data_IF_802008990038
#
_entry.id   IF_802008990038
#
_cell.length_a   1.000
_cell.length_b   1.000
_cell.length_c   1.000
_cell.angle_alpha   90.00
_cell.angle_beta   90.00
_cell.angle_gamma   90.00
#
_symmetry.space_group_name_H-M   'P 1'
#
loop_
_entity.id
_entity.type
_entity.pdbx_description
1 polymer ?
#
# COMPACT_ATOMS: atom_id res chain seq x y z
N UNK A 1 5.82 -13.09 -33.49
CA UNK A 1 6.74 -12.80 -32.39
C UNK A 1 5.62 -12.85 -31.43
N UNK A 2 5.17 -13.72 -30.29
CA UNK A 2 4.92 -13.77 -29.27
C UNK A 2 4.83 -13.43 -28.31
N UNK A 3 4.07 -12.56 -27.69
CA UNK A 3 4.21 -11.51 -26.99
C UNK A 3 3.77 -11.77 -25.50
N UNK A 4 4.86 -11.83 -24.32
CA UNK A 4 5.34 -12.25 -23.39
C UNK A 4 4.91 -11.19 -22.11
N UNK A 5 3.74 -11.02 -21.43
CA UNK A 5 3.46 -9.74 -20.77
C UNK A 5 3.51 -10.23 -18.94
N UNK A 6 4.42 -9.59 -18.44
CA UNK A 6 3.89 -9.75 -16.60
C UNK A 6 2.51 -9.91 -16.02
N UNK A 7 2.31 -10.75 -15.25
CA UNK A 7 1.58 -11.00 -14.44
C UNK A 7 1.37 -10.81 -13.09
N UNK A 8 0.45 -10.96 -12.39
CA UNK A 8 0.14 -11.11 -10.67
C UNK A 8 0.45 -12.47 -10.65
N UNK A 9 0.59 -13.34 -9.26
CA UNK A 9 0.33 -14.20 -8.62
C UNK A 9 -1.17 -15.10 -9.57
N UNK A 10 -0.88 -16.43 -9.80
CA UNK A 10 -2.30 -16.99 -10.60
C UNK A 10 -2.54 -16.11 -11.75
N UNK A 11 -1.92 -15.23 -12.50
CA UNK A 11 -2.29 -14.90 -13.48
C UNK A 11 -3.01 -13.70 -13.66
N UNK A 12 -2.78 -12.80 -12.78
CA UNK A 12 -3.93 -11.90 -12.53
C UNK A 12 -3.40 -10.99 -13.26
N UNK A 13 -3.79 -9.40 -13.46
CA UNK A 13 -3.93 -8.15 -13.89
C UNK A 13 -4.13 -7.47 -13.01
N UNK A 14 -4.51 -7.68 -11.74
CA UNK A 14 -4.97 -6.18 -10.78
C UNK A 14 -4.71 -6.83 -9.74
N UNK A 15 -4.04 -5.82 -8.62
CA UNK A 15 -3.50 -6.07 -7.78
C UNK A 15 -4.68 -5.16 -6.64
N UNK A 16 -5.22 -5.09 -5.26
CA UNK A 16 -5.91 -4.52 -4.12
C UNK A 16 -4.63 -4.54 -3.06
N UNK A 17 -4.23 -3.16 -3.07
CA UNK A 17 -3.45 -2.89 -1.49
C UNK A 17 -3.73 -1.95 -0.63
N UNK A 18 -4.32 -2.10 0.80
CA UNK A 18 -4.88 -1.17 1.46
C UNK A 18 -3.61 -0.85 2.70
N UNK A 19 -3.57 0.25 3.10
CA UNK A 19 -2.70 0.79 4.05
C UNK A 19 -3.30 1.98 5.54
N UNK A 20 -3.16 1.43 6.62
CA UNK A 20 -3.92 2.13 7.40
C UNK A 20 -2.45 2.68 8.76
N UNK A 21 -2.82 3.80 9.05
CA UNK A 21 -1.76 4.49 9.68
C UNK A 21 -1.89 4.51 11.42
N UNK A 22 -0.86 4.87 12.37
CA UNK A 22 -1.44 4.95 13.43
C UNK A 22 -1.60 3.66 14.82
N UNK A 23 -1.83 2.79 14.42
CA UNK A 23 -2.04 1.86 15.35
C UNK A 23 -3.55 2.03 16.02
N UNK A 24 -4.13 2.70 15.66
CA UNK A 24 -5.84 3.10 16.32
C UNK A 24 -6.54 2.19 17.35
N UNK A 25 -7.07 2.34 18.13
CA UNK A 25 -7.84 1.17 18.97
C UNK A 25 -9.21 0.91 17.98
N UNK A 26 -9.24 1.66 17.15
CA UNK A 26 -10.85 1.14 15.50
C UNK A 26 -9.92 0.34 14.89
N UNK A 27 -8.57 -0.59 15.05
CA UNK A 27 -7.89 -1.18 14.08
C UNK A 27 -8.91 -2.28 14.33
N UNK A 28 -9.31 -2.87 15.34
CA UNK A 28 -9.75 -4.22 16.03
C UNK A 28 -11.03 -4.19 15.03
N UNK A 29 -12.07 -3.27 14.93
CA UNK A 29 -12.99 -3.04 13.77
C UNK A 29 -12.92 -3.55 12.42
N UNK A 30 -11.00 -2.23 12.08
CA UNK A 30 -11.23 -3.19 10.61
C UNK A 30 -10.40 -3.76 10.27
N UNK A 31 -9.75 -4.50 10.76
CA UNK A 31 -8.95 -5.66 10.80
C UNK A 31 -10.37 -6.75 10.98
N UNK A 32 -11.04 -6.77 11.62
CA UNK A 32 -12.50 -7.85 11.29
C UNK A 32 -13.39 -7.92 10.03
N UNK A 33 -12.88 -6.29 9.95
CA UNK A 33 -13.88 -6.16 8.46
C UNK A 33 -12.92 -6.79 7.55
N UNK A 34 -11.46 -6.30 7.07
CA UNK A 34 -10.98 -7.36 6.31
C UNK A 34 -10.72 -8.81 6.25
N UNK A 35 -10.45 -9.77 7.19
CA UNK A 35 -10.58 -10.91 7.77
C UNK A 35 -11.83 -11.43 7.10
N UNK A 36 -13.01 -11.09 7.30
CA UNK A 36 -14.15 -11.60 6.94
C UNK A 36 -14.33 -11.61 5.49
N UNK A 37 -13.44 -10.54 4.45
CA UNK A 37 -13.81 -10.50 3.01
C UNK A 37 -12.56 -10.91 2.69
N UNK A 38 -11.42 -11.93 3.43
CA UNK A 38 -10.37 -11.78 2.91
C UNK A 38 -9.17 -11.39 2.28
N UNK A 39 -9.23 -9.83 2.52
CA UNK A 39 -7.94 -9.41 2.15
C UNK A 39 -7.33 -8.27 3.32
N UNK A 40 -6.05 -8.49 2.64
CA UNK A 40 -4.99 -7.87 3.16
C UNK A 40 -4.78 -6.22 3.17
N UNK A 41 -3.94 -6.19 4.14
CA UNK A 41 -4.12 -4.79 4.53
C UNK A 41 -2.37 -4.46 5.10
N UNK A 42 -1.63 -3.54 5.08
CA UNK A 42 -0.55 -2.86 5.56
C UNK A 42 -1.01 -2.06 6.69
N UNK A 43 -0.52 -2.07 8.23
CA UNK A 43 -0.50 -1.21 9.37
C UNK A 43 0.65 -0.60 10.08
N UNK A 44 0.77 0.40 9.72
CA UNK A 44 1.67 1.32 10.09
C UNK A 44 1.99 2.28 11.45
N UNK A 45 2.59 1.71 11.94
CA UNK A 45 2.64 1.48 13.64
C UNK A 45 3.68 2.95 14.18
N UNK A 46 3.24 3.52 15.17
CA UNK A 46 4.15 4.20 15.89
C UNK A 46 4.34 3.21 16.85
N UNK A 47 5.27 3.10 17.56
CA UNK A 47 6.15 2.60 18.60
C UNK A 47 6.52 2.90 19.86
N UNK A 48 6.58 4.28 19.83
CA UNK A 48 6.61 5.37 20.90
C UNK A 48 5.47 6.03 21.26
N UNK A 49 4.32 5.65 20.64
CA UNK A 49 3.16 6.31 20.84
C UNK A 49 2.04 5.04 21.44
N UNK A 50 2.59 3.89 22.36
CA UNK A 50 1.32 2.58 22.66
C UNK A 50 0.58 3.11 23.60
N UNK A 51 1.18 3.72 24.61
CA UNK A 51 0.84 4.20 25.90
C UNK A 51 -0.35 4.54 26.19
N UNK A 52 -0.91 5.49 24.92
CA UNK A 52 -1.98 6.27 24.70
C UNK A 52 -3.20 5.49 24.71
N UNK A 53 -4.41 6.21 25.40
CA UNK A 53 -5.55 5.64 25.73
C UNK A 53 -5.99 4.83 23.82
N UNK A 54 -5.46 5.43 23.39
CA UNK A 54 -6.51 5.11 21.57
C UNK A 54 -5.50 4.85 21.16
N UNK A 55 -4.03 3.80 21.77
CA UNK A 55 -3.05 3.20 20.46
C UNK A 55 -3.74 1.67 20.69
N UNK A 56 -3.06 1.08 20.42
CA UNK A 56 -3.36 -0.64 20.00
C UNK A 56 -2.11 -1.08 20.99
N UNK A 57 -2.43 -1.62 22.05
CA UNK A 57 -0.84 -2.09 23.16
C UNK A 57 -0.29 -2.57 22.17
N UNK A 58 1.47 -2.70 22.34
CA UNK A 58 1.97 -3.63 21.84
C UNK A 58 1.78 -5.56 21.96
N UNK A 59 0.97 -5.70 23.15
CA UNK A 59 0.92 -7.00 23.47
C UNK A 59 -0.04 -7.35 22.85
N UNK A 60 -1.26 -7.20 22.11
CA UNK A 60 -1.72 -7.44 21.25
C UNK A 60 -1.38 -6.96 19.53
N UNK A 61 -0.68 -6.41 19.39
CA UNK A 61 -0.11 -6.25 17.99
C UNK A 61 -0.06 -7.69 16.89
N UNK A 62 0.85 -8.77 17.74
CA UNK A 62 0.87 -9.95 16.97
C UNK A 62 -0.36 -10.87 17.04
N UNK A 63 -1.32 -10.74 17.61
CA UNK A 63 -2.40 -11.56 17.41
C UNK A 63 -3.14 -10.25 16.59
N UNK A 64 -3.39 -9.40 16.99
CA UNK A 64 -4.18 -8.38 16.13
C UNK A 64 -3.98 -8.52 14.85
N UNK A 65 -2.83 -8.27 14.44
CA UNK A 65 -2.39 -7.91 12.71
C UNK A 65 -1.92 -9.16 11.91
N UNK A 66 -2.27 -9.98 12.86
CA UNK A 66 -2.09 -11.48 11.90
C UNK A 66 -2.61 -12.01 10.75
N UNK A 67 -1.58 -12.00 9.64
CA UNK A 67 -2.34 -12.32 7.87
C UNK A 67 -1.87 -10.75 7.87
N UNK A 68 -1.92 -9.87 8.35
CA UNK A 68 -1.39 -8.52 7.45
C UNK A 68 0.10 -8.35 7.54
N UNK A 69 0.45 -6.89 7.04
CA UNK A 69 1.91 -6.90 7.12
C UNK A 69 1.54 -5.38 8.09
N UNK A 70 2.55 -5.20 9.00
CA UNK A 70 3.48 -4.03 9.77
C UNK A 70 4.20 -3.20 9.28
N UNK A 71 4.56 -2.17 9.31
CA UNK A 71 5.58 -1.05 8.62
C UNK A 71 5.93 0.49 9.64
N UNK A 72 6.68 0.52 9.68
CA UNK A 72 6.77 1.94 10.56
C UNK A 72 6.21 3.02 9.92
N UNK A 73 5.90 4.23 10.90
CA UNK A 73 5.18 5.34 11.13
C UNK A 73 6.38 6.29 12.07
N UNK A 74 7.09 5.60 12.32
CA UNK A 74 8.38 6.50 13.29
C UNK A 74 8.14 6.47 14.84
N UNK A 75 8.65 6.88 15.29
CA UNK A 75 8.51 6.45 16.90
C UNK A 75 7.40 7.58 17.43
N UNK A 76 7.23 8.77 17.32
CA UNK A 76 6.62 10.13 17.78
C UNK A 76 5.46 10.66 16.94
N UNK A 77 5.64 10.10 15.38
CA UNK A 77 5.15 11.11 14.33
C UNK A 77 5.55 12.50 14.01
N UNK A 78 6.48 12.54 13.45
CA UNK A 78 7.04 14.40 13.60
C UNK A 78 6.83 14.65 12.37
N UNK A 79 6.45 15.33 11.53
CA UNK A 79 6.74 16.17 9.90
C UNK A 79 8.19 15.72 9.51
N UNK A 80 8.69 14.81 9.98
CA UNK A 80 10.13 13.92 9.61
C UNK A 80 11.16 15.03 8.63
N UNK A 81 10.51 14.90 7.44
CA UNK A 81 11.42 16.11 6.87
C UNK A 81 11.85 17.63 7.35
N UNK A 82 10.97 18.17 8.13
CA UNK A 82 12.04 19.15 9.08
C UNK A 82 12.83 19.06 9.99
N UNK A 83 12.76 17.58 10.44
CA UNK A 83 14.14 17.01 11.49
C UNK A 83 15.30 17.53 11.09
N UNK A 84 16.11 17.22 11.94
CA UNK A 84 17.40 17.10 11.29
C UNK A 84 18.02 15.20 11.38
N UNK A 85 19.00 15.44 10.42
CA UNK A 85 19.28 13.92 9.93
C UNK A 85 19.56 12.92 11.09
N UNK A 86 20.23 12.96 12.20
CA UNK A 86 19.79 12.02 13.08
C UNK A 86 18.63 11.65 13.66
N UNK A 87 17.75 12.48 14.01
CA UNK A 87 16.69 12.53 14.78
C UNK A 87 15.73 11.75 13.57
N UNK A 88 15.54 12.06 12.05
CA UNK A 88 15.19 11.42 10.86
C UNK A 88 15.36 9.85 11.44
N UNK A 89 16.34 9.08 11.43
CA UNK A 89 17.32 8.71 11.56
C UNK A 89 16.79 7.26 12.50
N UNK A 90 16.77 7.99 13.78
CA UNK A 90 16.04 7.34 14.93
C UNK A 90 14.63 7.26 14.62
N UNK A 91 13.74 7.74 14.70
CA UNK A 91 12.14 8.37 14.25
C UNK A 91 12.36 7.36 13.41
N UNK A 92 12.65 6.58 12.38
CA UNK A 92 13.07 5.21 11.42
C UNK A 92 13.31 3.94 11.90
N UNK A 93 14.59 4.00 12.32
CA UNK A 93 15.20 3.13 12.76
C UNK A 93 14.82 2.33 13.94
N UNK A 94 14.97 3.50 15.09
CA UNK A 94 14.06 2.94 16.29
C UNK A 94 12.95 2.37 15.99
N UNK A 95 11.84 2.89 15.40
CA UNK A 95 10.59 2.66 15.10
C UNK A 95 10.93 0.97 14.51
N UNK A 96 11.22 0.80 13.81
CA UNK A 96 11.77 -0.34 12.93
C UNK A 96 12.29 -1.69 14.10
N UNK A 97 13.41 -1.24 14.44
CA UNK A 97 13.70 -1.87 15.74
C UNK A 97 12.59 -2.29 16.99
N UNK A 98 11.84 -1.85 16.84
CA UNK A 98 10.92 -2.20 18.45
C UNK A 98 9.64 -2.83 17.95
N UNK A 99 9.26 -2.59 16.52
CA UNK A 99 8.56 -3.47 15.79
C UNK A 99 8.61 -4.72 15.53
N UNK A 100 10.26 -5.20 15.22
CA UNK A 100 11.20 -5.74 14.48
C UNK A 100 11.33 -7.21 15.98
N UNK A 101 11.30 -6.48 17.17
CA UNK A 101 11.38 -7.01 18.75
C UNK A 101 9.88 -7.65 18.78
N UNK A 102 9.05 -6.78 18.42
CA UNK A 102 7.67 -7.57 18.83
C UNK A 102 6.86 -8.88 17.66
N UNK A 103 7.26 -8.75 16.52
CA UNK A 103 7.01 -9.92 15.21
C UNK A 103 7.79 -10.70 14.69
N UNK A 104 9.25 -10.23 15.37
CA UNK A 104 10.50 -11.47 15.31
C UNK A 104 10.57 -11.60 13.06
N UNK A 105 10.44 -10.69 12.45
CA UNK A 105 10.67 -10.54 11.56
C UNK A 105 11.36 -9.04 10.65
N UNK A 106 11.85 -8.97 9.85
CA UNK A 106 12.37 -7.93 9.10
C UNK A 106 11.46 -6.89 8.64
N UNK A 107 11.09 -5.69 9.37
CA UNK A 107 10.03 -4.77 8.87
C UNK A 107 10.44 -3.80 7.67
N UNK A 108 10.56 -4.26 6.78
CA UNK A 108 11.01 -3.18 5.07
C UNK A 108 9.80 -2.32 4.66
N UNK A 109 8.85 -1.81 5.45
CA UNK A 109 7.93 -0.77 4.70
C UNK A 109 7.81 0.69 5.55
N UNK A 110 7.58 1.96 4.95
CA UNK A 110 7.02 2.79 5.79
C UNK A 110 6.45 3.69 5.18
N UNK A 111 5.24 4.53 6.33
CA UNK A 111 4.90 5.08 5.44
C UNK A 111 5.16 6.65 6.65
N UNK A 112 5.22 7.98 5.37
CA UNK A 112 6.03 8.90 6.03
C UNK A 112 5.04 9.82 6.64
N UNK A 113 4.98 10.15 8.07
CA UNK A 113 3.97 11.24 8.92
C UNK A 113 4.08 12.53 8.37
N UNK A 114 2.61 12.41 8.10
CA UNK A 114 1.86 14.14 7.41
C UNK A 114 2.31 14.01 5.92
N UNK A 115 2.62 12.96 5.45
CA UNK A 115 3.28 12.80 4.01
C UNK A 115 4.58 13.52 3.98
N UNK A 116 5.34 13.96 4.90
CA UNK A 116 6.48 14.66 5.04
C UNK A 116 7.68 14.09 4.51
N UNK A 117 8.10 13.88 3.43
CA UNK A 117 9.49 13.32 2.72
C UNK A 117 10.14 14.32 1.93
N UNK A 118 11.54 14.11 2.05
CA UNK A 118 12.50 14.92 0.95
C UNK A 118 13.63 13.75 1.27
N UNK A 119 14.56 14.24 0.11
CA UNK A 119 15.72 12.93 -0.13
C UNK A 119 16.34 12.67 1.06
N UNK A 120 16.76 13.12 1.98
CA UNK A 120 17.32 12.49 3.10
C UNK A 120 16.51 11.73 3.86
N UNK A 121 14.88 12.10 3.83
CA UNK A 121 14.16 10.62 4.46
C UNK A 121 14.52 9.42 3.90
N UNK A 122 14.24 9.80 2.31
CA UNK A 122 14.74 8.37 1.42
C UNK A 122 15.78 7.86 1.68
N UNK A 123 16.98 8.27 1.94
CA UNK A 123 18.20 7.95 2.11
C UNK A 123 18.45 7.26 3.01
N UNK A 124 18.03 7.99 4.19
CA UNK A 124 17.76 7.18 5.65
C UNK A 124 17.14 6.08 5.68
N UNK A 125 15.83 6.30 4.95
CA UNK A 125 14.90 4.91 5.21
C UNK A 125 15.43 3.85 4.42
N UNK A 126 16.06 3.84 3.10
CA UNK A 126 17.23 3.04 2.74
C UNK A 126 18.20 2.61 3.51
N UNK A 127 19.19 3.30 4.00
CA UNK A 127 20.30 2.95 4.53
C UNK A 127 19.88 1.83 5.97
N UNK A 128 18.40 2.31 6.42
CA UNK A 128 17.99 1.57 7.30
C UNK A 128 16.84 0.32 6.62
N UNK A 129 17.35 0.17 5.81
CA UNK A 129 16.83 -1.49 5.09
C UNK A 129 15.13 -1.21 4.74
N UNK A 130 14.68 -0.15 4.56
CA UNK A 130 13.24 0.26 4.08
C UNK A 130 13.21 0.36 2.67
N UNK A 131 12.60 -0.47 2.03
CA UNK A 131 12.75 -0.97 0.58
C UNK A 131 11.32 -0.32 -0.05
N UNK A 132 10.72 0.30 0.63
CA UNK A 132 9.37 0.99 0.14
C UNK A 132 8.61 2.12 1.39
N UNK A 133 8.49 3.43 0.76
CA UNK A 133 7.65 4.35 1.80
C UNK A 133 6.49 4.84 0.85
N UNK A 134 5.18 5.22 1.78
CA UNK A 134 4.06 5.46 1.19
C UNK A 134 4.00 7.25 1.62
N UNK A 135 3.97 8.10 0.61
CA UNK A 135 3.27 9.57 1.26
C UNK A 135 2.02 9.55 1.31
N UNK A 136 1.77 10.60 2.70
CA UNK A 136 0.21 10.43 3.02
C UNK A 136 -0.72 11.81 2.37
N UNK A 137 -0.61 11.60 0.67
CA UNK A 137 -1.30 12.21 -0.39
C UNK A 137 -1.94 11.04 -0.95
N UNK A 138 -2.73 11.47 -2.49
CA UNK A 138 -3.17 10.16 -2.95
C UNK A 138 -3.12 11.41 -4.29
N UNK A 139 -3.16 10.07 -5.94
CA UNK A 139 -2.99 10.53 -7.14
C UNK A 139 -4.12 11.53 -7.53
N UNK A 140 -5.59 11.15 -6.82
CA UNK A 140 -7.01 12.05 -7.04
C UNK A 140 -6.49 13.71 -6.16
N UNK A 141 -5.97 13.77 -4.73
CA UNK A 141 -5.59 14.94 -4.25
C UNK A 141 -4.53 16.09 -4.69
N UNK A 142 -3.49 15.04 -5.36
CA UNK A 142 -2.45 15.75 -6.02
C UNK A 142 -2.76 16.30 -7.46
N UNK A 143 -4.24 16.43 -7.91
CA UNK A 143 -4.45 16.87 -9.34
C UNK A 143 -5.70 17.42 -8.98
N UNK A 144 -6.72 16.97 -7.69
CA UNK A 144 -7.29 18.46 -7.32
C UNK A 144 -7.26 19.41 -6.59
N UNK A 145 -5.42 19.16 -5.93
CA UNK A 145 -5.03 20.50 -5.72
C UNK A 145 -4.97 21.24 -6.84
N UNK A 146 -5.01 21.26 -7.70
CA UNK A 146 -4.63 22.53 -8.94
C UNK A 146 -5.38 23.32 -10.01
N UNK A 147 -6.75 22.75 -9.47
CA UNK A 147 -8.01 22.82 -9.90
C UNK A 147 -9.01 23.56 -8.85
N UNK A 148 -9.16 24.87 -8.48
CA UNK A 148 -10.00 25.26 -7.74
C UNK A 148 -11.87 24.65 -8.20
N UNK A 149 -11.97 23.58 -6.71
CA UNK A 149 -13.45 23.15 -6.69
C UNK A 149 -13.94 22.45 -8.33
N UNK A 150 -13.32 21.98 -9.18
CA UNK A 150 -13.38 20.96 -9.86
C UNK A 150 -14.44 19.69 -9.57
N UNK A 151 -15.84 19.78 -9.80
CA UNK A 151 -16.45 18.62 -9.25
C UNK A 151 -15.76 17.70 -9.54
N UNK A 152 -15.67 16.92 -8.38
CA UNK A 152 -15.10 15.00 -8.63
C UNK A 152 -15.90 14.38 -9.60
N UNK A 153 -17.30 14.49 -9.81
CA UNK A 153 -18.11 14.33 -10.90
C UNK A 153 -17.42 14.14 -12.25
N UNK A 154 -16.49 15.31 -12.39
CA UNK A 154 -16.21 15.73 -13.99
C UNK A 154 -14.62 15.06 -14.00
N UNK A 155 -13.50 14.46 -12.80
CA UNK A 155 -12.40 13.99 -13.01
C UNK A 155 -12.55 12.90 -13.73
N UNK A 156 -13.53 12.52 -14.27
CA UNK A 156 -13.25 10.39 -14.65
C UNK A 156 -12.39 10.84 -15.84
N UNK A 157 -11.86 11.42 -15.92
CA UNK A 157 -10.68 11.34 -16.78
C UNK A 157 -9.23 10.70 -16.21
N UNK A 158 -9.29 11.11 -15.18
CA UNK A 158 -7.82 10.38 -13.79
C UNK A 158 -8.51 9.12 -13.74
N UNK A 159 -9.32 8.62 -13.54
CA UNK A 159 -9.75 7.58 -13.08
C UNK A 159 -10.31 6.31 -14.43
N UNK A 160 -10.47 7.72 -15.60
CA UNK A 160 -10.33 6.99 -17.10
C UNK A 160 -9.66 6.65 -17.65
N UNK A 161 -8.57 6.74 -17.16
CA UNK A 161 -7.03 6.29 -17.92
C UNK A 161 -6.85 5.14 -16.51
N UNK A 162 -5.69 4.36 -17.86
CA UNK A 162 -4.88 3.32 -16.69
C UNK A 162 -3.61 4.26 -15.95
N UNK A 163 -3.36 5.24 -15.74
CA UNK A 163 -2.24 6.06 -14.99
C UNK A 163 -2.69 5.96 -14.09
N UNK A 164 -4.41 6.16 -13.83
CA UNK A 164 -4.81 6.39 -12.42
C UNK A 164 -4.57 5.11 -11.51
N UNK A 165 -4.39 3.93 -11.99
CA UNK A 165 -4.50 2.29 -11.59
C UNK A 165 -3.22 1.64 -11.66
N UNK A 166 -2.20 2.53 -12.13
CA UNK A 166 -0.62 2.62 -12.79
C UNK A 166 0.00 1.30 -11.37
N UNK A 167 1.30 0.71 -11.79
CA UNK A 167 2.28 0.66 -10.69
C UNK A 167 2.98 2.15 -10.60
N UNK A 168 3.78 2.32 -9.02
CA UNK A 168 4.36 3.12 -9.07
C UNK A 168 5.75 2.90 -9.63
N UNK A 169 6.61 4.35 -10.21
CA UNK A 169 7.55 4.10 -11.04
C UNK A 169 8.76 4.29 -9.05
N UNK A 170 7.88 4.87 -8.33
CA UNK A 170 9.70 4.57 -7.38
C UNK A 170 8.31 4.76 -6.01
N UNK A 171 8.72 3.63 -5.39
CA UNK A 171 8.57 2.93 -3.79
C UNK A 171 8.98 3.46 -3.21
N UNK A 172 9.69 3.97 -3.14
CA UNK A 172 10.11 5.14 -1.76
C UNK A 172 9.49 6.67 -1.92
N UNK A 173 8.93 6.58 -2.51
CA UNK A 173 7.96 8.03 -2.29
C UNK A 173 6.41 7.20 -3.29
N UNK A 174 6.39 6.21 -2.62
CA UNK A 174 4.65 5.49 -3.32
C UNK A 174 3.23 6.01 -3.03
N UNK A 175 2.81 6.39 -4.06
CA UNK A 175 1.47 7.55 -3.88
C UNK A 175 0.52 6.39 -3.88
N UNK A 176 -0.45 6.84 -3.21
CA UNK A 176 -1.71 5.94 -3.08
C UNK A 176 -2.58 6.45 -4.28
N UNK A 177 -3.61 5.09 -4.66
CA UNK A 177 -4.75 5.84 -5.68
C UNK A 177 -5.84 6.86 -4.89
N UNK A 178 -5.94 6.25 -4.16
CA UNK A 178 -7.66 7.20 -2.96
C UNK A 178 -7.05 7.04 -1.59
N UNK A 179 -7.74 8.14 -0.74
CA UNK A 179 -8.03 7.84 0.63
C UNK A 179 -9.71 7.53 0.84
N UNK A 180 -9.29 6.47 1.90
CA UNK A 180 -10.89 6.23 1.49
C UNK A 180 -11.92 6.29 2.17
N UNK A 181 -11.92 8.02 2.34
CA UNK A 181 -13.42 8.97 2.60
C UNK A 181 -13.35 9.66 1.11
N UNK A 182 -12.50 9.70 0.13
CA UNK A 182 -12.61 10.36 -1.19
C UNK A 182 -12.86 9.16 -2.50
N UNK A 183 -14.34 8.88 -2.76
CA UNK A 183 -15.36 8.14 -3.86
C UNK A 183 -14.83 6.49 -3.34
N UNK A 184 -14.35 5.87 -3.01
CA UNK A 184 -14.02 5.02 -2.52
C UNK A 184 -14.42 3.72 -3.41
N UNK A 185 -15.68 3.34 -3.59
CA UNK A 185 -16.46 2.67 -3.77
C UNK A 185 -16.29 2.95 -5.52
N UNK A 186 -17.04 4.34 -6.05
CA UNK A 186 -16.18 4.55 -7.16
C UNK A 186 -15.11 4.64 -7.86
N UNK A 187 -14.04 4.56 -7.30
CA UNK A 187 -12.82 3.39 -7.52
C UNK A 187 -12.77 2.08 -7.78
N UNK A 188 -13.16 1.64 -6.77
CA UNK A 188 -13.42 0.65 -6.57
C UNK A 188 -14.36 -0.34 -7.66
N UNK A 189 -15.62 0.38 -8.29
CA UNK A 189 -16.33 0.01 -9.40
C UNK A 189 -15.29 0.04 -10.70
N UNK A 190 -14.76 1.31 -11.14
CA UNK A 190 -13.90 1.50 -12.24
C UNK A 190 -12.55 0.64 -12.26
N UNK A 191 -12.12 0.18 -11.30
CA UNK A 191 -11.19 -0.26 -11.09
C UNK A 191 -11.38 -2.11 -11.32
N UNK A 192 -12.51 -2.39 -10.98
CA UNK A 192 -12.75 -4.09 -11.14
C UNK A 192 -13.53 -3.72 -12.92
N UNK A 193 -13.73 -2.66 -13.17
CA UNK A 193 -14.34 -2.40 -15.02
C UNK A 193 -13.07 -2.69 -15.62
N UNK A 194 -11.65 -2.46 -15.23
CA UNK A 194 -10.56 -2.77 -16.11
C UNK A 194 -10.24 -4.00 -16.48
N UNK A 195 -10.24 -4.36 -18.04
CA UNK A 195 -10.17 -5.70 -18.42
C UNK A 195 -8.83 -5.83 -19.78
N UNK A 196 -8.06 -4.99 -19.85
CA UNK A 196 -6.81 -5.03 -20.92
C UNK A 196 -5.90 -5.73 -19.95
N UNK A 197 -6.22 -7.13 -20.02
CA UNK A 197 -4.92 -8.02 -19.62
C UNK A 197 -2.99 -7.19 -20.14
N UNK A 198 -2.93 -6.92 -21.05
CA UNK A 198 -1.71 -6.43 -21.33
C UNK A 198 -1.40 -5.29 -20.55
N UNK A 199 -1.95 -5.04 -19.68
CA UNK A 199 -1.71 -4.03 -18.43
C UNK A 199 -1.59 -4.38 -16.73
N UNK A 200 -0.79 -3.85 -15.89
CA UNK A 200 -0.96 -4.86 -14.43
C UNK A 200 -1.70 -3.07 -13.86
N UNK A 201 -2.88 -3.47 -13.53
CA UNK A 201 -3.05 -2.55 -12.55
C UNK A 201 -3.14 -2.31 -11.38
N UNK A 202 -2.91 -1.26 -10.36
CA UNK A 202 -3.42 -1.67 -9.01
C UNK A 202 -4.37 -0.16 -8.22
N UNK A 203 -4.85 -0.83 -7.46
CA UNK A 203 -5.90 0.24 -6.57
C UNK A 203 -5.15 0.44 -5.30
N UNK A 204 -4.33 0.98 -4.94
CA UNK A 204 -3.99 1.48 -3.90
C UNK A 204 -5.05 2.41 -2.51
N UNK A 205 -5.04 1.79 -1.59
CA UNK A 205 -6.20 2.88 -0.77
C UNK A 205 -5.32 2.85 0.78
N UNK A 206 -5.41 4.17 1.07
CA UNK A 206 -5.50 4.58 2.30
C UNK A 206 -5.78 5.26 3.54
N UNK A 207 -5.82 5.70 4.68
CA UNK A 207 -6.23 6.49 5.46
C UNK A 207 -6.27 5.84 7.04
N UNK A 208 -6.80 6.37 8.13
CA UNK A 208 -6.77 6.02 9.26
C UNK A 208 -8.13 5.61 9.86
N UNK A 209 -8.08 4.48 10.61
CA UNK A 209 -9.13 3.27 11.26
C UNK A 209 -10.29 4.54 12.32
N UNK A 210 -9.60 5.16 12.70
CA UNK A 210 -10.51 6.30 13.74
C UNK A 210 -11.05 7.14 13.57
N UNK A 211 -10.90 7.45 11.76
CA UNK A 211 -11.85 8.34 10.50
C UNK A 211 -13.45 7.80 10.90
N UNK A 212 -13.06 6.90 10.70
CA UNK A 212 -14.41 5.82 10.38
C UNK A 212 -15.04 6.28 11.53
N UNK A 213 -15.13 6.42 12.87
CA UNK A 213 -15.85 6.89 14.36
C UNK A 213 -16.10 8.26 14.23
N UNK A 214 -14.95 8.48 13.76
CA UNK A 214 -15.06 10.41 13.39
C UNK A 214 -16.19 10.72 12.87
N UNK A 215 -16.19 10.25 11.46
CA UNK A 215 -16.90 10.62 10.42
C UNK A 215 -18.50 10.29 10.52
N UNK A 216 -18.81 8.85 11.44
CA UNK A 216 -20.27 8.04 11.09
C UNK A 216 -20.32 6.95 10.17
N UNK A 217 -18.73 6.50 9.18
CA UNK A 217 -18.78 5.82 7.88
C UNK A 217 -18.09 4.78 8.16
N UNK A 218 -18.45 4.11 8.96
CA UNK A 218 -17.92 2.05 8.63
C UNK A 218 -18.48 1.22 7.80
N UNK A 219 -19.91 1.87 7.40
CA UNK A 219 -20.21 1.22 6.04
C UNK A 219 -19.86 1.71 4.75
N UNK A 220 -19.00 2.44 4.64
CA UNK A 220 -17.66 2.95 3.45
C UNK A 220 -16.91 1.73 3.07
N UNK A 221 -16.13 1.58 3.90
CA UNK A 221 -15.04 0.59 4.25
C UNK A 221 -15.76 -0.78 4.02
N UNK A 222 -16.66 -1.53 4.88
CA UNK A 222 -17.49 -3.00 4.55
C UNK A 222 -18.17 -2.77 3.09
N UNK A 223 -19.22 -2.04 2.67
CA UNK A 223 -19.64 -1.94 1.66
C UNK A 223 -18.94 -2.52 0.48
N UNK A 224 -17.82 -1.44 0.31
CA UNK A 224 -16.38 -1.63 -0.27
C UNK A 224 -15.82 -2.89 -0.74
N UNK A 225 -15.73 -3.23 0.96
CA UNK A 225 -14.60 -4.87 0.73
C UNK A 225 -15.51 -5.69 0.28
N UNK A 226 -17.09 -5.91 0.62
CA UNK A 226 -18.39 -6.54 0.51
C UNK A 226 -18.25 -6.48 -1.34
N UNK A 227 -18.22 -5.42 -1.66
CA UNK A 227 -18.08 -5.15 -3.42
C UNK A 227 -17.09 -6.03 -4.35
N UNK A 228 -15.89 -5.32 -3.79
CA UNK A 228 -14.60 -5.95 -4.41
C UNK A 228 -13.84 -6.91 -3.75
N UNK A 229 -14.50 -7.66 -2.54
CA UNK A 229 -13.96 -9.01 -2.48
C UNK A 229 -14.20 -9.83 -3.62
N UNK A 230 -13.62 -11.57 -3.54
CA UNK A 230 -13.84 -12.43 -3.98
C UNK A 230 -13.87 -12.59 -5.25
N UNK A 231 -12.77 -11.40 -6.44
CA UNK A 231 -12.51 -11.17 -7.75
C UNK A 231 -11.74 -11.93 -8.36
N UNK A 232 -11.32 -13.07 -9.15
CA UNK A 232 -10.83 -14.18 -9.76
C UNK A 232 -9.39 -13.44 -10.23
N UNK A 233 -9.79 -12.05 -11.09
CA UNK A 233 -8.74 -11.58 -11.56
C UNK A 233 -8.03 -10.28 -10.38
N UNK A 234 -8.12 -10.12 -9.41
CA UNK A 234 -7.22 -9.44 -8.22
C UNK A 234 -6.65 -10.12 -7.07
N UNK A 235 -5.42 -9.68 -7.17
CA UNK A 235 -4.32 -10.24 -5.97
C UNK A 235 -4.72 -9.07 -4.61
N UNK A 236 -5.31 -9.90 -3.77
CA UNK A 236 -5.37 -9.41 -2.47
C UNK A 236 -3.90 -8.94 -1.88
N UNK A 237 -3.39 -8.58 -1.52
CA UNK A 237 -1.23 -8.40 -1.47
C UNK A 237 -1.49 -7.17 -0.60
N UNK A 238 -0.50 -7.28 0.62
CA UNK A 238 -0.01 -6.03 1.52
C UNK A 238 1.17 -5.58 0.44
N UNK A 239 2.03 -4.50 1.37
CA UNK A 239 2.53 -3.76 0.15
C UNK A 239 3.89 -4.28 0.20
N UNK A 240 4.55 -5.37 1.13
CA UNK A 240 5.37 -5.42 0.67
C UNK A 240 5.93 -6.91 0.09
N UNK A 241 4.35 -7.33 -0.43
CA UNK A 241 4.18 -8.25 -1.21
C UNK A 241 4.48 -8.27 -2.48
N UNK A 242 3.75 -7.01 -2.77
CA UNK A 242 3.74 -6.05 -4.22
C UNK A 242 5.53 -6.30 -4.21
N UNK A 243 6.24 -5.40 -3.67
CA UNK A 243 7.48 -4.87 -3.71
C UNK A 243 8.16 -6.35 -4.08
N UNK A 244 8.28 -7.00 -3.27
CA UNK A 244 8.92 -8.36 -3.39
C UNK A 244 8.30 -9.10 -4.40
N UNK A 245 6.74 -9.02 -5.13
CA UNK A 245 7.04 -9.60 -6.51
C UNK A 245 7.48 -8.82 -7.51
N UNK A 246 7.52 -7.31 -7.35
CA UNK A 246 8.01 -6.44 -8.63
C UNK A 246 9.62 -7.01 -8.67
N UNK A 247 10.35 -7.01 -7.51
CA UNK A 247 11.52 -7.16 -7.66
C UNK A 247 11.93 -9.01 -8.42
N UNK A 248 11.11 -9.63 -8.43
CA UNK A 248 11.04 -11.02 -9.19
C UNK A 248 10.94 -10.42 -10.29
N UNK A 249 10.16 -9.53 -10.83
CA UNK A 249 9.91 -9.63 -12.38
C UNK A 249 11.21 -8.73 -12.96
N UNK A 250 12.11 -7.62 -12.24
CA UNK A 250 13.00 -6.78 -12.37
C UNK A 250 14.26 -7.68 -12.73
N UNK A 251 14.14 -9.22 -12.05
CA UNK A 251 15.27 -10.08 -11.87
C UNK A 251 14.92 -11.10 -13.53
N UNK A 252 13.68 -10.97 -14.26
CA UNK A 252 13.74 -12.18 -15.43
C UNK A 252 14.73 -11.69 -16.64
N UNK A 253 15.11 -12.52 -16.98
CA UNK A 253 15.71 -12.35 -18.37
C UNK A 253 15.21 -13.22 -19.34
N UNK A 254 14.93 -12.33 -20.46
CA UNK A 254 14.17 -12.92 -21.50
C UNK A 254 15.19 -13.54 -22.94
N UNK A 255 14.81 -14.26 -23.71
CA UNK A 255 15.40 -14.69 -24.94
C UNK A 255 15.24 -12.91 -26.17
N UNK A 256 16.11 -12.89 -26.87
CA UNK A 256 15.21 -11.60 -27.31
C UNK A 256 14.44 -12.27 -28.38
N UNK A 257 13.91 -13.00 -28.32
CA UNK A 257 12.93 -13.62 -29.76
C UNK A 257 11.84 -14.22 -28.34
N UNK A 258 11.91 -14.45 -27.37
CA UNK A 258 10.86 -14.64 -26.15
C UNK A 258 10.56 -15.96 -26.44
N UNK A 259 11.26 -16.97 -26.80
CA UNK A 259 11.30 -18.34 -26.72
C UNK A 259 11.48 -18.94 -25.49
N UNK A 260 11.91 -18.04 -24.66
CA UNK A 260 12.14 -18.65 -22.98
C UNK A 260 12.54 -17.33 -22.21
N UNK A 261 12.65 -17.62 -20.30
CA UNK A 261 12.72 -17.01 -19.70
C UNK A 261 13.58 -17.60 -18.70
N UNK A 262 14.32 -16.79 -18.67
CA UNK A 262 15.35 -17.19 -16.80
C UNK A 262 15.08 -16.48 -16.14
N UNK A 263 14.55 -17.22 -14.46
CA UNK A 263 14.05 -16.61 -13.19
C UNK A 263 15.58 -17.17 -12.43
N UNK A 264 16.74 -16.10 -12.29
CA UNK A 264 17.41 -16.25 -10.91
C UNK A 264 16.62 -15.91 -9.43
N UNK A 265 15.45 -15.96 -9.59
CA UNK A 265 15.06 -15.97 -8.19
C UNK A 265 13.63 -17.43 -7.46
N UNK A 266 14.38 -17.52 -6.38
CA UNK A 266 13.83 -18.38 -5.74
C UNK A 266 12.46 -18.54 -5.96
N UNK A 267 12.22 -17.64 -6.16
CA UNK A 267 10.06 -17.45 -5.69
C UNK A 267 10.08 -17.66 -7.57
N UNK A 268 8.58 -18.00 -7.74
CA UNK A 268 7.32 -18.03 -9.04
C UNK A 268 7.52 -16.37 -9.53
N UNK A 269 7.76 -16.85 -10.79
CA UNK A 269 7.17 -15.13 -11.46
C UNK A 269 5.98 -15.92 -12.42
N UNK A 270 4.83 -14.84 -12.76
CA UNK A 270 3.83 -15.56 -13.30
C UNK A 270 3.50 -14.44 -14.71
N UNK A 271 3.70 -14.97 -16.02
CA UNK A 271 3.70 -14.42 -17.12
C UNK A 271 2.63 -15.19 -17.95
N UNK A 272 1.91 -14.06 -18.90
CA UNK A 272 0.76 -13.97 -19.84
C UNK A 272 1.40 -14.27 -21.26
N UNK A 273 1.26 -15.27 -21.84
CA UNK A 273 1.44 -15.20 -23.84
C UNK A 273 -0.34 -14.79 -24.22
N UNK A 274 0.51 -13.81 -25.07
CA UNK A 274 -0.55 -13.68 -25.97
C UNK A 274 -0.59 -14.51 -27.33
N UNK A 275 -1.60 -15.77 -27.33
CA UNK A 275 -1.46 -15.91 -29.17
C UNK A 275 -1.97 -15.36 -29.95
#
# INVERSE_FOLDING_TARGET
MNKIYKAFPGGKHKVLTLSYDDGKVQDRRLVKIFNKYGIKATFNLNSGLTDMKNRIPKEEWTSLYAGHEVAVHTVTHPTIARCPSPEIFHEIYDDKMEIEKVFGYPVRGIAYPNGSCDDRCVDIARNAGIVYGRIAADKYSAVCSTETNAKFAEAPILLGDENGFGMPDDYMRWLPTCHHNHHLKEFGKKFMSLKKKQYLYMMYVWGHSFEFDRNDNWNIIEEFCEMISGQDDIWYATNIEIVDYNDIFNRLQFAADNSFVYNPSAASAWLMKND
#
